data_IF_862480306841
#
_entry.id   IF_862480306841
#
_cell.length_a   1.000
_cell.length_b   1.000
_cell.length_c   1.000
_cell.angle_alpha   90.00
_cell.angle_beta   90.00
_cell.angle_gamma   90.00
#
_symmetry.space_group_name_H-M   'P 1'
#
loop_
_entity.id
_entity.type
_entity.pdbx_description
1 polymer ?
#
# COMPACT_ATOMS: atom_id res chain seq x y z
N UNK A 1 15.62 32.14 -47.66
CA UNK A 1 16.55 31.71 -46.34
C UNK A 1 15.63 31.39 -45.45
N UNK A 2 15.71 29.98 -44.83
CA UNK A 2 15.18 29.30 -44.60
C UNK A 2 13.90 29.70 -43.25
N UNK A 3 12.71 29.55 -43.25
CA UNK A 3 12.01 29.25 -41.80
C UNK A 3 12.41 28.43 -40.68
N UNK A 4 12.41 28.55 -39.95
CA UNK A 4 12.56 27.70 -38.90
C UNK A 4 11.39 27.67 -37.91
N UNK A 5 10.35 26.77 -38.55
CA UNK A 5 9.20 26.57 -37.82
C UNK A 5 9.52 26.03 -36.46
N UNK A 6 9.91 26.43 -35.47
CA UNK A 6 9.84 25.71 -34.09
C UNK A 6 8.19 24.60 -34.32
N UNK A 7 8.34 23.32 -34.10
CA UNK A 7 7.78 22.80 -33.87
C UNK A 7 7.12 22.45 -32.54
N UNK A 8 6.11 22.88 -32.08
CA UNK A 8 5.77 22.17 -30.65
C UNK A 8 5.36 21.47 -30.87
N UNK A 9 5.69 20.14 -30.60
CA UNK A 9 5.29 18.81 -30.13
C UNK A 9 4.47 19.32 -29.20
N UNK A 10 2.98 19.06 -28.75
CA UNK A 10 1.93 18.85 -28.03
C UNK A 10 2.65 17.55 -27.82
N UNK A 11 2.95 17.02 -26.32
CA UNK A 11 3.26 16.30 -25.58
C UNK A 11 2.08 16.17 -24.65
N UNK A 12 0.87 15.23 -25.47
CA UNK A 12 -0.25 14.79 -24.57
C UNK A 12 0.31 14.29 -23.74
N UNK A 13 -0.22 14.45 -22.35
CA UNK A 13 0.24 14.39 -20.98
C UNK A 13 -0.19 12.30 -20.87
N UNK A 14 0.86 11.79 -20.82
CA UNK A 14 0.65 10.02 -21.19
C UNK A 14 0.04 9.90 -19.71
N UNK A 15 -0.89 8.99 -20.29
CA UNK A 15 -1.82 8.42 -19.15
C UNK A 15 -1.69 7.27 -19.04
N UNK A 16 -1.71 6.88 -17.59
CA UNK A 16 -1.40 5.61 -17.00
C UNK A 16 -2.04 4.33 -17.87
N UNK A 17 -0.83 3.68 -18.20
CA UNK A 17 -1.93 2.13 -18.46
C UNK A 17 -2.69 1.79 -17.49
N UNK A 18 -3.60 1.51 -18.17
CA UNK A 18 -4.78 1.10 -17.18
C UNK A 18 -4.23 -0.31 -16.67
N UNK A 19 -3.16 -0.82 -17.08
CA UNK A 19 -2.59 -2.07 -16.45
C UNK A 19 -1.62 -1.58 -15.33
N UNK A 20 -1.05 -0.74 -15.36
CA UNK A 20 -0.19 -0.40 -14.26
C UNK A 20 -1.03 0.37 -13.13
N UNK A 21 -2.14 0.83 -13.49
CA UNK A 21 -3.25 1.09 -12.55
C UNK A 21 -3.74 -0.06 -12.14
N UNK A 22 -4.11 -1.19 -12.76
CA UNK A 22 -4.76 -2.29 -12.43
C UNK A 22 -3.39 -2.83 -11.23
N UNK A 23 -2.45 -3.10 -11.67
CA UNK A 23 -1.38 -3.38 -10.35
C UNK A 23 -1.17 -2.34 -9.61
N UNK A 24 -1.37 -1.36 -8.84
CA UNK A 24 -1.38 -0.57 -8.21
C UNK A 24 -2.64 -1.04 -7.27
N UNK A 25 -3.98 -1.46 -8.01
CA UNK A 25 -4.77 -1.80 -7.72
C UNK A 25 -4.65 -2.99 -6.54
N UNK A 26 -4.29 -3.95 -7.15
CA UNK A 26 -3.84 -5.55 -6.83
C UNK A 26 -3.07 -5.26 -5.63
N UNK A 27 -2.03 -4.50 -5.74
CA UNK A 27 -1.53 -4.24 -4.47
C UNK A 27 -1.83 -3.33 -3.84
N UNK A 28 -2.77 -2.51 -3.77
CA UNK A 28 -3.25 -2.17 -2.80
C UNK A 28 -4.45 -2.69 -1.45
N UNK A 29 -5.26 -3.76 -2.47
CA UNK A 29 -6.24 -5.07 -1.97
C UNK A 29 -5.07 -5.92 -0.87
N UNK A 30 -3.99 -6.64 -1.60
CA UNK A 30 -3.21 -7.25 -1.16
C UNK A 30 -3.03 -6.86 0.10
N UNK A 31 -2.38 -5.48 0.07
CA UNK A 31 -1.66 -4.88 1.97
C UNK A 31 -2.73 -4.62 2.43
N UNK A 32 -4.26 -4.39 2.12
CA UNK A 32 -5.86 -4.06 2.57
C UNK A 32 -6.12 -5.87 3.57
N UNK A 33 -5.64 -6.90 2.79
CA UNK A 33 -5.53 -8.18 3.43
C UNK A 33 -4.91 -8.64 4.11
N UNK A 34 -3.32 -8.37 3.68
CA UNK A 34 -2.59 -8.78 4.82
C UNK A 34 -2.58 -7.61 6.36
N UNK A 35 -3.24 -6.47 6.16
CA UNK A 35 -3.54 -5.60 7.23
C UNK A 35 -4.81 -6.49 8.11
N UNK A 36 -5.79 -6.80 7.48
CA UNK A 36 -7.15 -7.63 8.03
C UNK A 36 -6.40 -8.99 8.93
N UNK A 37 -5.93 -9.51 7.84
CA UNK A 37 -5.19 -10.81 8.16
C UNK A 37 -4.29 -10.53 9.99
N UNK A 38 -3.66 -9.63 9.88
CA UNK A 38 -2.87 -9.06 10.49
C UNK A 38 -3.62 -8.71 12.30
N UNK A 39 -4.41 -8.00 11.77
CA UNK A 39 -5.27 -7.24 13.24
C UNK A 39 -5.96 -8.76 13.64
N UNK A 40 -6.52 -9.74 13.22
CA UNK A 40 -6.89 -10.83 13.85
C UNK A 40 -5.98 -11.72 14.56
N UNK A 41 -4.68 -11.58 14.05
CA UNK A 41 -3.58 -13.07 15.01
C UNK A 41 -3.03 -11.76 15.87
N UNK A 42 -2.88 -10.57 15.89
CA UNK A 42 -1.91 -10.53 16.61
C UNK A 42 -2.92 -10.13 17.93
N UNK A 43 -1.97 -10.40 19.03
CA UNK A 43 -1.68 -10.26 20.44
C UNK A 43 -1.84 -9.03 20.90
N UNK A 44 -1.46 -8.14 20.79
CA UNK A 44 -1.46 -6.91 21.25
C UNK A 44 -2.03 -6.04 20.69
N UNK A 45 -3.16 -5.56 20.99
CA UNK A 45 -4.18 -4.42 21.11
C UNK A 45 -4.06 -3.32 19.83
N UNK A 46 -3.19 -2.56 20.40
CA UNK A 46 -2.39 -1.59 19.75
C UNK A 46 -2.12 -1.72 18.34
N UNK A 47 -1.43 -2.94 18.36
CA UNK A 47 -0.67 -3.11 16.60
C UNK A 47 -2.56 -3.79 15.85
N UNK A 48 -3.49 -4.75 16.58
CA UNK A 48 -4.37 -5.21 15.57
C UNK A 48 -5.44 -3.92 15.58
N UNK A 49 -5.46 -3.09 16.40
CA UNK A 49 -6.10 -1.72 16.14
C UNK A 49 -5.41 -0.57 15.02
N UNK A 50 -3.91 -0.64 14.66
CA UNK A 50 -3.21 -0.07 14.22
C UNK A 50 -3.49 -0.83 12.72
N UNK A 51 -3.05 -2.14 12.65
CA UNK A 51 -3.43 -2.87 11.35
C UNK A 51 -5.17 -3.14 11.09
N UNK A 52 -6.20 -2.58 11.89
CA UNK A 52 -7.24 -2.30 11.01
C UNK A 52 -7.44 -0.90 10.62
N UNK A 53 -6.91 -0.20 11.00
CA UNK A 53 -7.02 0.89 10.57
C UNK A 53 -6.38 1.52 9.01
N UNK A 54 -5.19 0.63 9.00
CA UNK A 54 -4.37 0.45 7.48
C UNK A 54 -4.83 -0.27 6.76
N UNK A 55 -6.32 -1.52 7.34
CA UNK A 55 -6.99 -2.22 6.35
C UNK A 55 -8.19 -1.17 5.96
N UNK A 56 -8.54 -0.50 6.62
CA UNK A 56 -9.65 0.69 6.24
C UNK A 56 -9.34 1.88 4.91
N UNK A 57 -8.05 2.34 5.35
CA UNK A 57 -7.37 3.19 4.37
C UNK A 57 -6.74 2.61 3.35
N UNK A 58 -6.31 1.27 3.28
CA UNK A 58 -5.61 0.53 1.81
C UNK A 58 -7.13 0.01 1.30
N UNK A 59 -8.40 -0.06 1.97
CA UNK A 59 -9.66 -0.35 1.00
C UNK A 59 -10.50 0.59 0.48
N UNK A 60 -9.88 2.19 1.02
CA UNK A 60 -10.35 3.68 0.22
C UNK A 60 -9.75 3.77 -0.20
N UNK A 61 -8.42 3.62 -0.32
CA UNK A 61 -7.15 3.67 -1.87
C UNK A 61 -7.03 2.80 -2.67
N UNK A 62 -7.62 1.80 -2.43
CA UNK A 62 -8.42 1.05 -3.68
C UNK A 62 -9.48 1.34 -4.44
N UNK A 63 -10.56 1.74 -3.66
CA UNK A 63 -11.97 2.13 -4.56
C UNK A 63 -11.41 3.67 -4.96
N UNK A 64 -10.43 4.73 -4.44
CA UNK A 64 -10.00 5.48 -5.31
C UNK A 64 -8.82 4.93 -6.64
N UNK A 65 -8.38 3.91 -6.38
CA UNK A 65 -7.71 3.92 -7.90
C UNK A 65 -8.33 3.26 -8.97
N UNK A 66 -9.42 2.36 -8.24
CA UNK A 66 -10.57 1.36 -8.97
C UNK A 66 -11.12 2.88 -10.18
N UNK A 67 -11.50 3.85 -9.54
CA UNK A 67 -12.34 4.82 -9.95
C UNK A 67 -11.55 5.53 -11.05
N UNK A 68 -9.98 5.81 -10.93
CA UNK A 68 -9.06 6.20 -11.80
C UNK A 68 -8.91 5.05 -12.87
N UNK A 69 -9.36 3.85 -12.84
CA UNK A 69 -9.20 3.41 -13.99
C UNK A 69 -10.26 3.04 -15.24
N UNK A 70 -11.82 3.36 -13.98
CA UNK A 70 -12.81 4.06 -14.77
C UNK A 70 -12.66 4.92 -15.72
N UNK A 71 -12.12 5.96 -14.91
CA UNK A 71 -12.10 7.55 -15.99
C UNK A 71 -11.05 7.37 -16.99
N UNK A 72 -9.87 6.18 -16.57
CA UNK A 72 -9.28 5.77 -17.91
C UNK A 72 -9.77 4.95 -18.92
N UNK A 73 -10.93 4.64 -18.89
CA UNK A 73 -11.80 3.57 -20.21
C UNK A 73 -11.68 2.28 -19.81
N UNK A 74 -10.91 2.39 -18.38
CA UNK A 74 -10.66 0.32 -18.38
C UNK A 74 -11.99 -0.05 -17.42
N UNK A 75 -12.03 -1.41 -16.85
CA UNK A 75 -13.22 -2.18 -16.02
C UNK A 75 -12.17 -2.70 -14.94
N UNK A 76 -12.18 -2.01 -13.61
CA UNK A 76 -11.28 -2.26 -13.06
C UNK A 76 -11.57 -3.82 -11.56
N UNK A 77 -10.53 -4.93 -11.53
CA UNK A 77 -10.30 -5.76 -11.28
C UNK A 77 -10.26 -6.05 -9.70
N UNK A 78 -11.36 -5.97 -8.71
CA UNK A 78 -10.99 -6.22 -7.51
C UNK A 78 -10.52 -7.71 -6.89
N UNK A 79 -9.68 -8.28 -8.04
CA UNK A 79 -8.68 -9.41 -7.52
C UNK A 79 -7.61 -9.13 -6.83
N UNK A 80 -7.20 -10.41 -5.69
CA UNK A 80 -6.11 -9.70 -4.98
C UNK A 80 -5.11 -10.73 -5.82
N UNK A 81 -3.96 -10.80 -5.76
CA UNK A 81 -2.86 -11.80 -6.06
C UNK A 81 -2.82 -13.17 -5.16
N UNK A 82 -2.55 -13.95 -5.92
CA UNK A 82 -1.88 -15.21 -5.25
C UNK A 82 -1.14 -15.35 -4.21
N UNK A 83 0.07 -13.82 -3.90
CA UNK A 83 0.99 -13.84 -3.46
C UNK A 83 0.11 -13.67 -1.74
N UNK A 84 -1.12 -12.88 -1.61
CA UNK A 84 -1.67 -12.68 -0.64
C UNK A 84 -1.79 -14.02 -0.10
N UNK A 85 -2.63 -15.18 -0.44
CA UNK A 85 -2.95 -16.24 -0.28
C UNK A 85 -1.25 -16.67 0.87
N UNK A 86 -0.32 -16.59 0.42
CA UNK A 86 0.94 -16.98 1.12
C UNK A 86 1.06 -16.23 1.87
N UNK A 87 1.08 -14.93 1.43
CA UNK A 87 1.56 -14.03 2.41
C UNK A 87 0.63 -14.12 4.22
N UNK A 88 -0.06 -14.53 3.83
CA UNK A 88 -1.24 -14.55 5.39
C UNK A 88 -1.05 -16.09 5.87
N UNK A 89 -0.32 -17.02 5.34
CA UNK A 89 0.30 -18.47 5.68
C UNK A 89 1.24 -17.73 6.44
N UNK A 90 1.59 -17.01 6.13
CA UNK A 90 3.43 -16.92 6.06
C UNK A 90 3.66 -15.68 7.60
N UNK A 91 2.30 -14.67 7.87
CA UNK A 91 2.17 -14.13 8.97
C UNK A 91 1.73 -14.61 9.93
N UNK A 92 0.77 -15.74 9.17
CA UNK A 92 0.29 -17.13 10.77
C UNK A 92 1.77 -17.42 11.24
N UNK A 93 2.37 -18.32 10.37
CA UNK A 93 3.40 -18.94 11.13
C UNK A 93 4.59 -17.74 11.59
N UNK A 94 5.04 -16.57 11.59
CA UNK A 94 5.87 -15.56 11.68
C UNK A 94 5.07 -15.54 13.20
N UNK A 95 4.14 -15.09 13.20
CA UNK A 95 3.20 -15.03 14.34
C UNK A 95 3.50 -16.08 15.51
N UNK A 96 3.16 -17.22 15.40
CA UNK A 96 2.79 -18.45 16.30
C UNK A 96 4.47 -18.47 16.62
N UNK A 97 5.73 -18.82 15.92
CA UNK A 97 7.07 -19.53 15.80
C UNK A 97 7.78 -18.02 16.40
N UNK A 98 7.37 -16.83 16.65
CA UNK A 98 8.20 -15.69 17.06
C UNK A 98 6.58 -15.37 18.14
N UNK A 99 6.37 -15.54 19.37
CA UNK A 99 5.22 -14.62 19.93
C UNK A 99 6.52 -13.76 20.52
N UNK A 100 7.50 -13.82 21.26
CA UNK A 100 8.20 -12.83 21.58
C UNK A 100 8.87 -11.75 20.80
N UNK A 101 8.53 -12.05 19.54
CA UNK A 101 8.84 -11.11 18.58
C UNK A 101 8.61 -10.15 18.37
N UNK A 102 7.78 -9.00 18.73
CA UNK A 102 7.21 -7.74 18.35
C UNK A 102 7.71 -6.97 17.06
N UNK A 103 8.84 -7.49 16.89
CA UNK A 103 9.13 -7.02 15.46
C UNK A 103 8.42 -8.37 14.15
N UNK A 104 8.07 -9.22 14.09
CA UNK A 104 8.03 -10.34 13.26
C UNK A 104 6.19 -10.10 12.13
N UNK A 105 5.33 -9.33 13.15
CA UNK A 105 4.07 -9.70 12.24
C UNK A 105 4.06 -7.56 11.99
N UNK A 106 4.33 -6.57 12.79
CA UNK A 106 4.64 -5.11 11.73
C UNK A 106 6.03 -4.95 10.41
N UNK A 107 6.90 -6.02 10.80
CA UNK A 107 7.50 -5.99 9.93
C UNK A 107 7.16 -6.73 8.75
N UNK A 108 6.19 -7.90 8.30
CA UNK A 108 5.74 -8.70 7.56
C UNK A 108 4.68 -6.99 6.73
N UNK A 109 3.63 -6.53 7.67
CA UNK A 109 3.11 -5.54 7.38
C UNK A 109 4.00 -4.36 6.61
N UNK A 110 5.17 -4.17 7.00
CA UNK A 110 6.18 -3.31 6.49
C UNK A 110 6.47 -3.73 5.01
N UNK A 111 6.88 -5.25 4.86
CA UNK A 111 6.71 -5.40 3.44
C UNK A 111 5.97 -5.55 2.40
N UNK A 112 4.71 -6.00 3.19
CA UNK A 112 3.50 -5.47 1.94
C UNK A 112 3.84 -3.56 1.41
N UNK A 113 3.19 -3.09 2.70
CA UNK A 113 3.55 -1.75 1.86
C UNK A 113 4.46 -1.12 0.67
N UNK A 114 5.83 -1.71 1.81
CA UNK A 114 7.07 -1.65 0.67
C UNK A 114 7.10 -1.63 -0.48
N UNK A 115 6.47 -3.00 -0.54
CA UNK A 115 5.96 -3.28 -2.15
C UNK A 115 4.87 -2.47 -3.22
N UNK A 116 3.72 -2.43 -2.17
CA UNK A 116 2.44 -1.12 -2.63
C UNK A 116 4.01 0.01 -3.35
N UNK A 117 4.59 0.93 -2.22
CA UNK A 117 4.97 2.34 -2.68
C UNK A 117 5.62 1.81 -3.53
N UNK A 118 6.58 1.00 -4.15
CA UNK A 118 7.29 0.85 -5.02
C UNK A 118 6.33 0.65 -6.47
N UNK A 119 5.32 -0.02 -6.28
CA UNK A 119 4.70 0.39 -7.59
C UNK A 119 3.90 1.60 -7.51
N UNK A 120 3.33 2.43 -6.84
CA UNK A 120 2.87 3.64 -6.72
C UNK A 120 4.10 4.45 -6.75
N UNK A 121 5.60 4.60 -6.91
CA UNK A 121 6.15 5.52 -7.23
C UNK A 121 6.77 4.91 -8.71
N UNK A 122 6.66 3.83 -9.46
CA UNK A 122 6.32 4.02 -10.72
C UNK A 122 5.33 4.21 -11.34
N UNK A 123 4.23 3.80 -11.02
CA UNK A 123 3.32 4.68 -11.53
C UNK A 123 2.94 6.02 -11.46
N UNK A 124 3.39 6.75 -10.12
CA UNK A 124 3.89 8.64 -10.34
C UNK A 124 4.90 8.89 -11.02
N UNK A 125 5.80 8.06 -11.85
CA UNK A 125 6.76 8.52 -12.62
C UNK A 125 6.74 8.22 -13.60
N UNK A 126 5.14 7.41 -14.65
CA UNK A 126 4.63 7.00 -15.59
C UNK A 126 3.53 7.69 -16.13
N UNK A 127 2.57 8.22 -14.76
CA UNK A 127 1.75 9.29 -15.25
C UNK A 127 2.05 10.64 -14.75
N UNK A 128 1.06 11.70 -16.04
CA UNK A 128 1.07 12.83 -15.48
C UNK A 128 -0.51 12.79 -15.41
N UNK A 129 -1.33 12.05 -15.95
CA UNK A 129 -2.64 12.23 -15.56
C UNK A 129 -2.89 11.32 -13.74
N UNK A 130 -3.80 11.92 -12.84
CA UNK A 130 -4.06 11.54 -11.55
C UNK A 130 -2.75 11.85 -10.63
N UNK A 131 -2.00 12.19 -11.21
CA UNK A 131 -0.49 12.39 -9.93
C UNK A 131 -0.72 12.64 -8.58
N UNK A 132 -1.38 13.85 -8.75
CA UNK A 132 -2.14 14.00 -7.02
C UNK A 132 -3.31 13.09 -6.36
N UNK A 133 -3.66 12.52 -7.22
CA UNK A 133 -4.24 11.24 -6.35
C UNK A 133 -2.86 9.89 -5.95
N UNK A 134 -2.21 9.94 -6.77
CA UNK A 134 -1.28 8.74 -6.43
C UNK A 134 0.18 9.33 -5.36
N UNK A 135 -0.36 10.36 -5.58
CA UNK A 135 0.90 11.35 -4.46
C UNK A 135 0.41 11.41 -3.72
N UNK A 136 -1.00 11.68 -3.23
CA UNK A 136 -1.90 11.18 -1.63
C UNK A 136 -1.68 9.64 -0.87
N UNK A 137 -1.94 8.90 -2.39
CA UNK A 137 -1.94 7.77 -1.63
C UNK A 137 -0.16 6.95 -1.37
N UNK A 138 0.73 8.19 -2.16
CA UNK A 138 1.94 7.33 -1.57
C UNK A 138 2.27 7.91 -0.29
N UNK A 139 1.64 9.24 0.26
CA UNK A 139 2.22 9.93 1.23
C UNK A 139 1.32 9.15 2.45
N UNK A 140 0.60 8.57 2.46
CA UNK A 140 -0.18 7.85 3.33
C UNK A 140 0.16 6.60 3.27
N UNK A 141 0.56 5.91 2.71
CA UNK A 141 1.58 4.78 2.65
C UNK A 141 2.83 4.69 3.43
N UNK A 142 3.22 5.87 2.93
CA UNK A 142 5.13 6.41 4.52
C UNK A 142 4.22 6.78 5.92
N UNK A 143 3.09 7.51 5.55
CA UNK A 143 2.77 7.35 6.87
C UNK A 143 2.69 6.48 7.76
N UNK A 144 1.79 5.40 7.03
CA UNK A 144 1.26 4.17 7.95
C UNK A 144 3.18 3.30 7.91
N UNK A 145 3.88 3.37 6.88
CA UNK A 145 5.29 3.05 7.41
C UNK A 145 5.78 3.50 8.38
N UNK A 146 6.32 4.96 8.52
CA UNK A 146 6.56 5.36 9.69
C UNK A 146 5.47 5.05 11.12
N UNK A 147 4.50 4.73 11.01
CA UNK A 147 3.91 4.38 12.55
C UNK A 147 4.26 3.06 13.04
N UNK A 148 3.90 2.18 11.55
CA UNK A 148 4.36 0.72 11.64
C UNK A 148 5.92 0.44 12.83
N UNK A 149 6.72 1.51 12.14
CA UNK A 149 7.99 1.59 12.59
C UNK A 149 8.16 1.96 14.24
N UNK A 150 7.32 2.96 14.67
CA UNK A 150 7.46 3.06 16.07
C UNK A 150 6.27 2.22 17.13
N UNK A 151 5.88 1.29 16.20
CA UNK A 151 4.98 0.32 16.84
C UNK A 151 6.04 -1.05 17.00
N UNK A 152 7.35 -0.93 16.38
CA UNK A 152 7.80 -1.73 16.59
C UNK A 152 8.77 -1.94 17.64
N UNK A 153 9.08 -0.53 18.42
CA UNK A 153 9.96 0.08 19.19
C UNK A 153 9.23 -0.83 20.37
N UNK A 154 10.06 -1.54 21.15
CA UNK A 154 9.38 -2.59 22.36
C UNK A 154 9.18 -1.23 23.47
N UNK A 155 9.52 -0.01 23.67
CA UNK A 155 9.45 1.20 24.34
C UNK A 155 7.90 1.33 24.37
N UNK A 156 7.25 1.06 23.02
CA UNK A 156 5.88 1.38 22.79
C UNK A 156 4.90 0.54 22.84
N UNK A 157 5.46 -0.58 23.00
CA UNK A 157 4.70 -1.79 23.40
C UNK A 157 4.43 -1.99 24.09
N UNK A 158 5.07 -1.84 25.64
CA UNK A 158 4.66 -2.15 26.77
C UNK A 158 4.00 -1.49 27.20
N UNK A 159 3.01 -1.69 28.18
CA UNK A 159 1.86 -1.16 29.31
C UNK A 159 3.05 -0.44 30.21
N UNK A 160 2.76 0.62 30.42
CA UNK A 160 3.23 1.37 31.68
C UNK A 160 3.19 0.36 32.66
N UNK A 161 3.89 -0.73 33.34
CA UNK A 161 3.80 -1.33 34.04
C UNK A 161 4.30 -0.57 35.42
N UNK A 162 3.55 0.90 35.65
CA UNK A 162 3.56 1.32 36.68
C UNK A 162 3.35 -0.28 37.92
N UNK A 163 4.16 -0.32 38.71
CA UNK A 163 4.38 -0.66 39.90
C UNK A 163 5.50 -1.43 40.63
#
# INVERSE_FOLDING_TARGET
>A
MRTSSAMYELRLPTQAPVVTLQTALTRTLDAAIAYRHASRISESHLLAEACLNFANERTEQADLIASLIDESGGIPDYGFSGEANFQQLWMTLVNRRFPTFSEGLPRECERCDRRLERVLLRLLNETETHRHEIGTILRDVRTGLARLHELRDPHTLLPAMSR
#
